data_IF_946890535670
#
_entry.id   IF_946890535670
#
_cell.length_a   1.000
_cell.length_b   1.000
_cell.length_c   1.000
_cell.angle_alpha   90.00
_cell.angle_beta   90.00
_cell.angle_gamma   90.00
#
_symmetry.space_group_name_H-M   'P 1'
#
loop_
_entity.id
_entity.type
_entity.pdbx_description
1 polymer ?
#
# COMPACT_ATOMS: atom_id res chain seq x y z
N UNK A 1 -18.48 1.09 -7.76
CA UNK A 1 -17.88 0.52 -7.09
C UNK A 1 -16.31 0.57 -7.29
N UNK A 2 -15.48 1.00 -6.58
CA UNK A 2 -13.61 1.23 -7.05
C UNK A 2 -12.55 -0.19 -6.84
N UNK A 3 -12.27 -0.74 -6.44
CA UNK A 3 -11.16 -1.55 -5.94
C UNK A 3 -9.39 -0.88 -6.29
N UNK A 4 -9.01 -0.32 -5.20
CA UNK A 4 -7.80 0.21 -5.44
C UNK A 4 -6.73 -0.98 -4.86
N UNK A 5 -6.11 -1.35 -5.62
CA UNK A 5 -4.91 -2.47 -5.34
C UNK A 5 -3.87 -1.91 -4.98
N UNK A 6 -2.48 -1.65 -4.03
CA UNK A 6 -1.69 -1.57 -4.18
C UNK A 6 -0.74 -2.39 -3.40
N UNK A 7 0.43 -2.04 -3.23
CA UNK A 7 1.46 -2.91 -3.10
C UNK A 7 1.67 -2.76 -1.54
N UNK A 8 1.72 -0.97 -1.12
CA UNK A 8 2.46 -0.64 -0.08
C UNK A 8 1.49 0.14 0.79
N UNK A 9 1.76 0.39 2.06
CA UNK A 9 0.63 1.73 2.64
C UNK A 9 1.30 2.97 2.38
N UNK A 10 0.74 3.66 1.43
CA UNK A 10 1.39 4.93 0.78
C UNK A 10 0.54 5.13 -0.98
N UNK A 11 1.02 3.96 -1.44
CA UNK A 11 1.09 4.09 -2.92
C UNK A 11 -0.22 4.38 -3.72
N UNK A 12 -1.18 4.18 -3.23
CA UNK A 12 -2.85 4.54 -3.71
C UNK A 12 -2.58 6.76 -3.23
N UNK A 13 -2.55 6.93 -1.97
CA UNK A 13 -2.13 8.55 -1.45
C UNK A 13 -1.08 9.50 -2.83
N UNK A 14 0.05 8.55 -2.84
CA UNK A 14 1.50 9.21 -3.76
C UNK A 14 1.03 8.65 -5.26
N UNK A 15 0.41 7.73 -5.89
CA UNK A 15 -0.29 7.60 -7.28
C UNK A 15 -1.42 8.11 -7.90
N UNK A 16 -2.79 7.94 -7.02
CA UNK A 16 -3.64 8.39 -7.76
C UNK A 16 -4.50 9.03 -6.42
N UNK A 17 -4.15 9.74 -5.24
CA UNK A 17 -4.74 10.33 -4.40
C UNK A 17 -5.77 11.40 -4.63
N UNK A 18 -5.10 12.58 -5.78
CA UNK A 18 -6.67 13.02 -6.05
C UNK A 18 -7.21 13.07 -6.93
N UNK A 19 -6.97 11.43 -7.21
CA UNK A 19 -8.64 10.93 -8.24
C UNK A 19 -9.42 10.15 -7.55
N UNK A 20 -8.42 9.36 -6.43
CA UNK A 20 -9.53 9.03 -5.17
C UNK A 20 -10.22 10.00 -4.22
N UNK A 21 -10.01 11.22 -4.44
CA UNK A 21 -10.47 12.22 -3.74
C UNK A 21 -11.94 12.49 -4.42
N UNK A 22 -11.54 12.88 -6.11
CA UNK A 22 -12.96 13.01 -6.73
C UNK A 22 -13.95 12.15 -6.99
N UNK A 23 -12.95 10.63 -6.91
CA UNK A 23 -14.02 9.36 -6.93
C UNK A 23 -15.42 9.65 -5.36
N UNK A 24 -14.36 10.12 -4.30
CA UNK A 24 -14.97 10.31 -3.49
C UNK A 24 -16.00 11.18 -2.51
N UNK A 25 -15.84 12.36 -3.51
CA UNK A 25 -16.25 13.83 -3.47
C UNK A 25 -17.96 13.27 -4.49
N UNK A 26 -17.37 12.56 -5.14
CA UNK A 26 -18.77 12.34 -6.44
C UNK A 26 -19.98 11.12 -5.86
N UNK A 27 -19.58 11.17 -4.60
CA UNK A 27 -20.03 9.76 -3.78
C UNK A 27 -19.65 8.43 -4.29
N UNK A 28 -18.84 7.94 -5.29
CA UNK A 28 -18.58 6.98 -5.43
C UNK A 28 -17.79 5.99 -4.48
N UNK A 29 -18.56 4.41 -4.23
CA UNK A 29 -17.83 3.70 -3.20
C UNK A 29 -16.69 3.38 -3.62
N UNK A 30 -15.58 3.31 -2.44
CA UNK A 30 -14.15 2.81 -2.82
C UNK A 30 -13.76 2.32 -1.97
N UNK A 31 -13.43 0.38 -2.00
CA UNK A 31 -12.10 0.28 -1.45
C UNK A 31 -10.46 0.04 -1.11
N UNK A 32 -10.13 0.27 -0.62
CA UNK A 32 -8.31 0.15 -1.04
C UNK A 32 -8.05 -1.17 0.07
N UNK A 33 -7.44 -1.95 -0.75
CA UNK A 33 -6.71 -3.18 -0.41
C UNK A 33 -5.09 -3.08 -0.34
N UNK A 34 -4.79 -2.53 0.41
CA UNK A 34 -3.54 -2.53 0.64
C UNK A 34 -2.66 -3.67 0.63
N UNK A 35 -1.61 -4.71 -0.07
CA UNK A 35 -1.29 -6.39 -0.05
C UNK A 35 -0.36 -6.36 1.09
N UNK A 36 1.18 -5.38 1.30
CA UNK A 36 2.06 -5.80 2.09
C UNK A 36 1.79 -4.43 2.93
N UNK A 37 0.42 -5.02 3.85
CA UNK A 37 0.09 -3.87 5.24
C UNK A 37 0.11 -5.26 6.46
N UNK A 38 0.41 -6.50 6.22
CA UNK A 38 0.60 -7.34 7.55
C UNK A 38 1.49 -7.22 8.41
N UNK A 39 1.70 -7.42 9.12
CA UNK A 39 2.70 -7.25 10.48
C UNK A 39 3.87 -8.02 10.30
N UNK A 40 4.92 -7.75 10.08
CA UNK A 40 6.44 -8.53 10.11
C UNK A 40 6.72 -9.19 11.22
N UNK A 41 7.27 -10.39 10.93
CA UNK A 41 7.25 -11.24 11.58
C UNK A 41 8.72 -10.99 13.08
N UNK A 42 8.73 -11.51 14.22
CA UNK A 42 9.70 -11.37 14.83
C UNK A 42 10.47 -12.16 15.79
N UNK A 43 11.70 -12.73 15.25
CA UNK A 43 12.62 -11.90 14.37
C UNK A 43 12.62 -11.89 12.62
N UNK A 44 12.82 -10.72 11.82
CA UNK A 44 12.58 -10.42 10.88
C UNK A 44 13.47 -12.15 10.03
N UNK A 45 12.93 -12.28 8.70
CA UNK A 45 13.42 -13.31 8.03
C UNK A 45 14.80 -12.82 7.59
N UNK A 46 15.85 -13.72 7.95
CA UNK A 46 17.18 -13.87 7.29
C UNK A 46 17.29 -14.39 6.82
N UNK A 47 17.38 -13.59 5.15
CA UNK A 47 17.46 -13.13 3.67
C UNK A 47 18.20 -12.17 3.10
N UNK A 48 19.15 -12.62 2.28
CA UNK A 48 19.89 -11.90 1.42
C UNK A 48 19.50 -10.35 0.98
N UNK A 49 18.19 -10.19 0.54
CA UNK A 49 17.20 -9.15 0.22
C UNK A 49 17.01 -8.06 1.37
N UNK A 50 16.80 -8.82 2.58
CA UNK A 50 16.97 -8.43 4.14
C UNK A 50 17.59 -7.70 4.24
N UNK A 51 18.62 -8.13 4.16
CA UNK A 51 20.49 -7.51 4.52
C UNK A 51 20.88 -6.44 3.35
N UNK A 52 20.55 -6.58 2.55
CA UNK A 52 20.73 -5.50 1.33
C UNK A 52 19.67 -4.36 1.52
N UNK A 53 18.32 -4.30 2.01
CA UNK A 53 17.46 -3.12 2.29
C UNK A 53 18.06 -2.71 3.57
N UNK A 54 18.56 -2.90 4.59
CA UNK A 54 18.84 -2.18 5.58
C UNK A 54 20.10 -1.88 5.65
N UNK A 55 21.36 -2.32 4.61
CA UNK A 55 22.70 -1.68 3.62
C UNK A 55 22.20 -0.17 3.36
N UNK A 56 20.75 0.25 3.11
CA UNK A 56 21.14 1.47 2.33
C UNK A 56 20.57 2.86 3.20
#
# INVERSE_FOLDING_TARGET
MHLLIAPHPDDVALSIGGTLAALADSGAPCIIWTLMAGDPPSPLPDTPLVAELHAR
#
